data_IF_870371522410
#
_entry.id   IF_870371522410
#
_cell.length_a   1.000
_cell.length_b   1.000
_cell.length_c   1.000
_cell.angle_alpha   90.00
_cell.angle_beta   90.00
_cell.angle_gamma   90.00
#
_symmetry.space_group_name_H-M   'P 1'
#
loop_
_entity.id
_entity.type
_entity.pdbx_description
1 polymer ?
#
# COMPACT_ATOMS: atom_id res chain seq x y z
N UNK A 1 -13.32 19.31 16.12
CA UNK A 1 -12.16 19.12 15.42
C UNK A 1 -11.08 18.33 15.71
N UNK A 2 -11.59 17.30 15.98
CA UNK A 2 -9.61 16.07 16.28
C UNK A 2 -8.34 16.60 15.61
N UNK A 3 -7.26 17.20 16.08
CA UNK A 3 -6.24 17.68 15.85
C UNK A 3 -5.86 15.93 15.92
N UNK A 4 -5.31 15.44 14.50
CA UNK A 4 -4.67 14.33 14.74
C UNK A 4 -2.96 14.67 14.36
N UNK A 5 -2.52 14.26 14.77
CA UNK A 5 -1.03 14.37 15.42
C UNK A 5 -0.25 14.16 14.04
N UNK A 6 -0.47 14.66 13.11
CA UNK A 6 0.52 14.58 11.42
C UNK A 6 1.67 14.42 12.05
N UNK A 7 2.59 13.66 12.02
CA UNK A 7 3.74 13.42 12.35
C UNK A 7 4.44 13.71 11.22
N UNK A 8 6.05 14.31 11.77
CA UNK A 8 6.90 14.52 10.69
C UNK A 8 6.46 13.41 9.30
N UNK A 9 6.53 13.61 8.33
CA UNK A 9 6.30 12.85 7.07
C UNK A 9 6.74 11.95 6.51
N UNK A 10 8.23 12.11 7.30
CA UNK A 10 9.26 10.84 7.22
C UNK A 10 8.88 9.74 8.34
N UNK A 11 7.80 10.07 9.26
CA UNK A 11 7.45 9.02 10.42
C UNK A 11 6.23 8.36 9.52
N UNK A 12 5.58 8.90 8.28
CA UNK A 12 4.45 8.72 7.79
C UNK A 12 4.82 7.63 7.14
N UNK A 13 5.66 7.69 6.19
CA UNK A 13 6.76 7.09 5.33
C UNK A 13 6.99 5.70 6.05
N UNK A 14 7.81 5.43 7.35
CA UNK A 14 8.04 4.17 7.51
C UNK A 14 6.79 3.40 8.44
N UNK A 15 5.82 4.06 8.50
CA UNK A 15 4.20 3.35 9.16
C UNK A 15 3.29 2.60 7.44
N UNK A 16 3.63 3.34 6.58
CA UNK A 16 2.50 2.43 5.38
C UNK A 16 3.56 1.01 4.97
N UNK A 17 2.47 0.34 4.72
CA UNK A 17 3.12 -1.11 4.53
C UNK A 17 3.40 -0.96 3.01
N UNK A 18 2.61 -0.20 2.29
CA UNK A 18 2.83 -0.80 0.66
C UNK A 18 4.43 0.17 0.54
N UNK A 19 4.61 1.25 0.80
CA UNK A 19 5.81 1.92 0.99
C UNK A 19 7.19 1.00 1.42
N UNK A 20 6.70 0.37 2.64
CA UNK A 20 7.42 -0.96 3.37
C UNK A 20 7.62 -1.57 2.26
N UNK A 21 6.51 -2.28 1.22
CA UNK A 21 7.17 -3.38 0.11
C UNK A 21 7.90 -2.38 -0.49
N UNK A 22 7.74 -1.38 -1.46
CA UNK A 22 8.73 -0.68 -2.15
C UNK A 22 9.80 -0.59 -2.21
N UNK A 23 10.52 -0.10 -1.06
CA UNK A 23 11.61 -0.18 -0.24
C UNK A 23 11.94 -1.69 -0.11
N UNK A 24 11.61 -2.90 0.07
CA UNK A 24 11.83 -4.40 0.20
C UNK A 24 11.96 -4.54 -1.39
N UNK A 25 11.65 -4.10 -2.48
CA UNK A 25 11.95 -4.02 -3.60
C UNK A 25 12.96 -3.46 -4.50
N UNK A 26 12.55 -2.64 -4.19
CA UNK A 26 14.33 -2.12 -4.42
C UNK A 26 15.56 -2.38 -3.68
N UNK A 27 15.52 -2.78 -1.89
CA UNK A 27 16.25 -3.65 -2.10
C UNK A 27 16.75 -4.79 -2.56
N UNK A 28 15.38 -5.70 -2.83
CA UNK A 28 15.71 -6.72 -3.54
C UNK A 28 16.13 -6.56 -5.42
N UNK A 29 16.35 -5.52 -5.82
CA UNK A 29 16.84 -4.97 -7.18
C UNK A 29 18.06 -4.66 -7.11
N UNK A 30 18.64 -4.24 -6.10
CA UNK A 30 19.79 -3.67 -6.02
C UNK A 30 20.63 -5.08 -5.62
N UNK A 31 20.20 -5.65 -4.82
CA UNK A 31 20.87 -7.49 -4.53
C UNK A 31 21.12 -7.99 -5.72
N UNK A 32 20.30 -7.60 -6.80
CA UNK A 32 20.19 -8.65 -7.64
C UNK A 32 21.49 -8.12 -8.94
N UNK A 33 21.74 -7.25 -8.78
CA UNK A 33 23.12 -6.77 -9.49
C UNK A 33 24.30 -7.13 -8.77
N UNK A 34 24.38 -7.32 -7.71
CA UNK A 34 25.46 -7.96 -6.81
C UNK A 34 25.61 -9.52 -7.74
N UNK A 35 24.26 -9.99 -7.79
CA UNK A 35 24.07 -11.71 -8.61
C UNK A 35 24.98 -11.58 -9.66
N UNK A 36 24.17 -10.29 -10.69
CA UNK A 36 24.80 -10.39 -12.44
C UNK A 36 26.46 -9.84 -12.31
N UNK A 37 26.68 -9.52 -11.49
CA UNK A 37 28.18 -8.81 -11.16
C UNK A 37 28.69 -10.19 -11.19
N UNK A 38 28.41 -11.61 -9.91
CA UNK A 38 29.58 -12.39 -9.63
C UNK A 38 29.55 -13.22 -10.65
N UNK A 39 28.34 -13.60 -11.65
CA UNK A 39 28.37 -14.38 -13.17
C UNK A 39 29.69 -13.79 -13.71
N UNK A 40 30.44 -12.09 -13.33
CA UNK A 40 31.52 -11.98 -14.51
C UNK A 40 32.74 -13.10 -13.77
N UNK A 41 32.98 -13.45 -12.71
CA UNK A 41 33.89 -14.26 -12.23
C UNK A 41 33.40 -15.60 -12.20
N UNK A 42 34.48 -16.61 -11.85
CA UNK A 42 34.37 -17.93 -11.80
C UNK A 42 33.59 -18.34 -10.30
N UNK A 43 32.84 -19.31 -10.63
CA UNK A 43 32.14 -19.93 -9.25
C UNK A 43 32.81 -21.06 -9.07
N UNK A 44 33.03 -21.36 -7.73
CA UNK A 44 33.72 -22.36 -6.94
C UNK A 44 32.41 -23.20 -6.09
N UNK A 45 32.68 -24.18 -6.45
CA UNK A 45 31.24 -25.64 -5.77
C UNK A 45 32.13 -26.16 -5.19
N UNK A 46 31.76 -26.71 -4.08
CA UNK A 46 32.10 -27.94 -3.12
C UNK A 46 31.19 -29.02 -3.98
N UNK A 47 31.73 -30.11 -5.10
CA UNK A 47 31.08 -30.76 -5.46
C UNK A 47 31.54 -32.61 -5.13
N UNK A 48 30.65 -33.24 -5.01
CA UNK A 48 30.73 -34.88 -3.93
C UNK A 48 29.98 -35.48 -5.01
N UNK A 49 30.73 -36.82 -5.41
CA UNK A 49 29.76 -38.06 -6.26
C UNK A 49 30.21 -39.52 -5.25
N UNK A 50 28.97 -40.36 -4.97
CA UNK A 50 28.89 -41.26 -4.65
C UNK A 50 28.39 -42.32 -5.68
N UNK A 51 29.21 -43.48 -6.31
CA UNK A 51 28.59 -44.23 -7.93
C UNK A 51 28.96 -45.72 -7.02
N UNK A 52 27.87 -46.47 -7.17
CA UNK A 52 27.91 -48.07 -6.93
C UNK A 52 28.26 -48.57 -8.16
N UNK A 53 29.57 -49.43 -8.22
CA UNK A 53 30.11 -49.99 -9.50
C UNK A 53 29.47 -51.32 -9.16
N UNK A 54 28.92 -52.06 -10.15
CA UNK A 54 28.80 -53.67 -10.21
C UNK A 54 29.39 -54.17 -11.61
N UNK A 55 30.49 -55.08 -10.90
CA UNK A 55 31.65 -55.62 -11.91
C UNK A 55 30.69 -56.28 -12.65
N UNK A 56 30.01 -56.97 -12.59
CA UNK A 56 29.17 -58.09 -12.52
C UNK A 56 27.71 -57.87 -13.48
N UNK A 57 27.40 -57.02 -13.47
CA UNK A 57 25.93 -56.51 -13.68
C UNK A 57 24.84 -57.26 -12.85
N UNK A 58 25.05 -58.29 -11.57
CA UNK A 58 24.52 -58.71 -10.86
C UNK A 58 24.18 -57.87 -9.56
N UNK A 59 22.87 -57.90 -9.10
CA UNK A 59 22.21 -56.91 -7.91
C UNK A 59 22.97 -57.62 -7.00
N UNK A 60 23.44 -58.36 -6.57
CA UNK A 60 23.84 -59.16 -4.98
C UNK A 60 24.93 -58.64 -4.26
N UNK A 61 26.03 -58.00 -5.78
CA UNK A 61 27.34 -57.08 -5.18
C UNK A 61 26.95 -55.78 -4.86
N UNK A 62 25.82 -55.56 -4.91
CA UNK A 62 25.61 -53.76 -4.36
C UNK A 62 25.73 -54.05 -3.02
N UNK A 63 26.70 -53.56 -2.54
CA UNK A 63 27.29 -53.53 -1.10
C UNK A 63 28.76 -54.12 -0.66
N UNK A 64 29.47 -54.82 -1.82
CA UNK A 64 30.80 -55.22 -1.73
C UNK A 64 31.55 -53.58 -1.09
N UNK A 65 32.79 -53.93 -0.42
CA UNK A 65 33.55 -52.28 0.08
C UNK A 65 34.47 -52.37 -1.65
N UNK A 66 34.49 -52.81 -2.58
CA UNK A 66 34.81 -52.41 -4.22
C UNK A 66 34.15 -51.97 -5.19
N UNK A 67 32.57 -52.26 -4.30
CA UNK A 67 31.79 -51.50 -5.35
C UNK A 67 31.36 -49.85 -5.42
N UNK A 68 31.78 -49.53 -4.10
CA UNK A 68 31.43 -48.34 -4.24
C UNK A 68 32.77 -47.04 -4.29
N UNK A 69 32.60 -46.10 -5.43
CA UNK A 69 32.90 -45.22 -5.70
C UNK A 69 32.79 -43.78 -5.42
N UNK A 70 33.74 -43.21 -4.67
CA UNK A 70 33.39 -41.78 -3.92
C UNK A 70 34.52 -41.12 -4.62
N UNK A 71 33.89 -39.07 -4.92
CA UNK A 71 35.29 -38.43 -5.12
C UNK A 71 34.35 -37.11 -4.83
N UNK A 72 35.59 -36.47 -3.76
CA UNK A 72 34.57 -34.76 -3.26
C UNK A 72 36.23 -33.80 -4.28
N UNK A 73 35.27 -32.66 -4.55
CA UNK A 73 36.61 -32.03 -4.91
C UNK A 73 36.28 -30.61 -5.22
N UNK A 74 36.74 -29.44 -5.58
CA UNK A 74 35.99 -27.90 -5.80
C UNK A 74 35.90 -28.13 -7.63
N UNK A 75 34.40 -27.91 -8.14
CA UNK A 75 34.21 -28.08 -9.44
C UNK A 75 33.68 -26.06 -9.36
N UNK A 76 34.87 -25.56 -10.80
CA UNK A 76 34.89 -24.33 -11.21
C UNK A 76 34.76 -24.50 -12.45
N UNK A 77 33.44 -24.02 -12.29
CA UNK A 77 33.01 -22.95 -13.48
C UNK A 77 33.06 -21.45 -13.92
N UNK A 78 33.06 -21.46 -15.30
CA UNK A 78 33.30 -20.32 -15.50
C UNK A 78 33.29 -20.15 -17.20
N UNK A 79 32.40 -18.69 -16.95
CA UNK A 79 31.86 -18.39 -18.99
C UNK A 79 32.94 -18.34 -20.26
N UNK A 80 33.97 -18.17 -19.48
CA UNK A 80 35.26 -17.56 -20.09
C UNK A 80 35.26 -18.12 -21.37
N UNK A 81 35.44 -17.42 -22.85
CA UNK A 81 35.66 -16.18 -22.87
C UNK A 81 34.50 -15.18 -23.25
N UNK A 82 33.41 -16.06 -23.17
CA UNK A 82 31.79 -15.25 -23.82
C UNK A 82 31.49 -14.40 -22.39
N UNK A 83 32.18 -13.22 -22.09
CA UNK A 83 31.70 -12.17 -21.03
C UNK A 83 30.41 -11.31 -21.41
N UNK A 84 30.26 -11.34 -22.95
CA UNK A 84 29.31 -10.35 -23.69
C UNK A 84 27.90 -10.49 -22.82
N UNK A 85 27.63 -11.63 -22.67
CA UNK A 85 26.08 -11.86 -22.23
C UNK A 85 26.47 -11.90 -21.20
N UNK A 86 27.00 -11.88 -19.88
CA UNK A 86 27.02 -11.56 -18.60
C UNK A 86 27.20 -9.85 -18.38
N UNK A 87 27.95 -9.34 -19.46
CA UNK A 87 28.08 -7.80 -19.42
C UNK A 87 26.36 -7.02 -19.59
N UNK A 88 25.81 -7.84 -20.73
CA UNK A 88 24.43 -7.78 -21.07
C UNK A 88 23.07 -7.88 -19.89
N UNK A 89 22.99 -8.76 -19.19
CA UNK A 89 22.86 -9.64 -17.71
C UNK A 89 22.84 -8.27 -17.11
N UNK A 90 24.11 -7.98 -16.38
CA UNK A 90 24.93 -6.82 -15.74
C UNK A 90 24.16 -5.52 -15.66
N UNK A 91 23.90 -5.31 -16.91
CA UNK A 91 23.21 -4.06 -18.10
C UNK A 91 22.25 -4.00 -17.57
N UNK A 92 21.19 -5.27 -17.60
CA UNK A 92 19.77 -5.12 -17.26
C UNK A 92 19.39 -5.33 -16.21
N UNK A 93 20.23 -5.98 -15.46
CA UNK A 93 20.20 -5.54 -13.63
C UNK A 93 19.99 -4.36 -13.41
N UNK A 94 21.21 -3.45 -13.55
CA UNK A 94 21.46 -1.86 -13.44
C UNK A 94 20.02 -0.93 -13.77
N UNK A 95 19.50 -1.72 -14.90
CA UNK A 95 18.40 -0.56 -15.60
C UNK A 95 17.03 -1.06 -14.76
N UNK A 96 16.94 -2.61 -14.32
CA UNK A 96 15.96 -3.04 -13.22
C UNK A 96 15.64 -1.80 -12.14
N UNK A 97 17.28 -2.38 -11.27
CA UNK A 97 17.31 -0.81 -10.21
C UNK A 97 16.92 0.32 -10.86
N UNK A 98 17.18 0.89 -12.27
CA UNK A 98 16.62 2.08 -12.19
C UNK A 98 15.10 2.27 -11.86
N UNK A 99 14.60 1.35 -12.55
CA UNK A 99 13.19 1.45 -12.31
C UNK A 99 12.75 1.50 -11.00
N UNK A 100 13.38 0.39 -10.67
CA UNK A 100 12.57 0.51 -8.93
C UNK A 100 12.85 1.46 -8.54
N UNK A 101 13.77 2.00 -8.51
CA UNK A 101 14.19 3.28 -7.73
C UNK A 101 12.59 4.40 -7.95
N UNK A 102 12.84 4.68 -9.24
CA UNK A 102 11.27 5.12 -9.95
C UNK A 102 10.00 5.17 -9.45
N UNK A 103 9.97 3.30 -9.61
CA UNK A 103 8.54 3.08 -9.03
C UNK A 103 8.21 3.22 -7.57
N UNK A 104 9.63 3.49 -6.77
CA UNK A 104 9.48 3.73 -5.01
C UNK A 104 9.65 5.48 -5.27
N UNK A 105 9.78 6.18 -5.79
CA UNK A 105 9.83 7.39 -5.81
C UNK A 105 8.03 7.75 -6.16
N UNK A 106 7.52 7.27 -6.83
CA UNK A 106 6.30 7.04 -7.23
C UNK A 106 5.62 6.98 -6.31
N UNK A 107 5.64 5.88 -5.79
CA UNK A 107 4.97 5.27 -4.73
C UNK A 107 4.86 6.26 -3.46
N UNK A 108 5.81 7.32 -3.22
CA UNK A 108 6.06 8.15 -2.28
C UNK A 108 5.18 9.26 -2.65
N UNK A 109 5.52 9.88 -3.40
CA UNK A 109 4.43 10.82 -4.40
C UNK A 109 3.07 10.33 -4.17
N UNK A 110 2.82 9.27 -4.41
CA UNK A 110 1.57 8.85 -4.68
C UNK A 110 1.04 8.91 -3.11
N UNK A 111 1.61 8.13 -2.05
CA UNK A 111 0.93 8.25 -0.55
C UNK A 111 1.13 9.77 -0.28
N UNK A 112 1.79 10.41 -0.03
CA UNK A 112 1.51 12.14 0.17
C UNK A 112 0.37 12.79 -0.51
N UNK A 113 0.44 12.33 -1.68
CA UNK A 113 -0.92 12.87 -2.63
C UNK A 113 -2.08 12.52 -1.76
N UNK A 114 -1.90 11.10 -1.42
CA UNK A 114 -3.08 10.44 -0.65
C UNK A 114 -3.90 10.84 0.84
N UNK A 115 -2.49 11.44 1.23
CA UNK A 115 -2.91 12.19 2.75
C UNK A 115 -2.98 13.57 2.86
N UNK A 116 -2.34 14.19 1.92
CA UNK A 116 -2.95 15.79 1.57
C UNK A 116 -4.52 15.54 0.94
N UNK A 117 -5.11 14.64 0.23
CA UNK A 117 -6.00 14.80 -0.48
C UNK A 117 -7.19 13.97 0.91
N UNK A 118 -6.52 13.12 1.44
CA UNK A 118 -7.58 12.77 2.86
C UNK A 118 -7.74 13.90 3.86
N UNK A 119 -7.03 14.61 4.51
CA UNK A 119 -6.93 15.67 5.31
C UNK A 119 -7.87 16.80 4.57
N UNK A 120 -7.52 17.16 3.26
CA UNK A 120 -8.12 18.21 3.07
C UNK A 120 -9.58 18.07 2.68
N UNK A 121 -10.12 16.84 2.47
CA UNK A 121 -11.30 16.09 2.15
C UNK A 121 -12.29 16.65 3.56
N UNK A 122 -11.19 15.78 4.46
CA UNK A 122 -12.09 16.01 5.90
C UNK A 122 -12.14 17.00 6.73
N UNK A 123 -11.46 18.27 6.02
CA UNK A 123 -11.75 19.55 6.78
C UNK A 123 -12.29 20.04 5.89
N UNK A 124 -12.53 19.95 4.48
CA UNK A 124 -13.97 20.28 3.53
C UNK A 124 -15.34 20.23 4.20
N UNK A 125 -15.50 18.53 4.51
CA UNK A 125 -16.90 17.99 4.90
C UNK A 125 -16.83 18.83 6.57
N UNK A 126 -15.59 18.58 7.27
CA UNK A 126 -16.40 19.32 8.88
C UNK A 126 -16.80 20.28 8.36
N UNK A 127 -16.72 21.55 7.58
CA UNK A 127 -17.18 22.61 7.49
C UNK A 127 -18.62 23.14 6.87
N UNK A 128 -18.47 21.77 5.81
CA UNK A 128 -19.95 21.44 5.22
C UNK A 128 -20.79 21.13 6.24
N UNK A 129 -20.58 20.53 7.03
CA UNK A 129 -21.10 19.70 8.28
C UNK A 129 -21.36 21.20 9.19
N UNK A 130 -20.78 21.51 9.84
CA UNK A 130 -21.08 22.95 10.59
C UNK A 130 -22.21 24.15 9.59
N UNK A 131 -22.07 24.07 8.23
CA UNK A 131 -22.93 24.81 7.76
C UNK A 131 -24.76 24.59 7.73
N UNK A 132 -24.54 22.57 7.44
CA UNK A 132 -25.79 22.65 7.59
C UNK A 132 -26.47 22.19 9.09
N UNK A 133 -25.35 22.05 10.09
CA UNK A 133 -25.91 22.21 11.58
C UNK A 133 -26.54 23.78 11.91
N UNK A 134 -26.14 25.07 11.13
CA UNK A 134 -26.60 25.92 10.80
C UNK A 134 -27.73 26.49 10.26
N UNK A 135 -27.82 25.59 9.48
CA UNK A 135 -29.19 25.33 8.17
C UNK A 135 -30.41 24.92 8.90
N UNK A 136 -30.20 24.17 9.46
CA UNK A 136 -30.90 22.75 10.03
C UNK A 136 -31.59 23.73 11.13
N UNK A 137 -30.91 24.50 12.03
CA UNK A 137 -31.20 25.63 13.08
C UNK A 137 -32.58 26.46 12.48
N UNK A 138 -31.78 26.91 11.31
CA UNK A 138 -32.64 28.20 10.68
C UNK A 138 -34.03 27.67 9.73
N UNK A 139 -33.55 26.45 9.13
CA UNK A 139 -34.94 25.96 9.04
C UNK A 139 -35.42 25.18 9.73
N UNK A 140 -35.50 25.10 10.99
CA UNK A 140 -36.59 24.61 12.37
C UNK A 140 -37.41 25.41 13.05
N UNK A 141 -36.09 26.71 13.06
CA UNK A 141 -36.92 28.28 13.40
C UNK A 141 -37.97 29.04 12.04
N UNK A 142 -37.94 28.67 10.80
CA UNK A 142 -38.78 28.72 10.15
C UNK A 142 -40.26 28.15 10.15
N UNK A 143 -39.56 26.86 9.83
CA UNK A 143 -40.85 25.89 10.53
C UNK A 143 -41.76 26.35 12.01
N UNK A 144 -41.17 26.11 12.92
CA UNK A 144 -41.59 27.05 13.87
C UNK A 144 -42.97 28.18 13.88
N UNK A 145 -42.46 29.21 13.19
CA UNK A 145 -42.99 30.44 12.62
C UNK A 145 -44.28 30.16 11.75
N UNK A 146 -43.52 29.46 11.04
CA UNK A 146 -44.80 28.22 9.65
C UNK A 146 -46.01 27.94 10.46
N UNK A 147 -45.66 27.10 11.41
CA UNK A 147 -47.11 26.64 12.42
C UNK A 147 -47.46 28.00 13.30
N UNK A 148 -46.82 28.78 13.87
CA UNK A 148 -47.80 29.60 14.96
C UNK A 148 -48.36 30.89 13.87
N UNK A 149 -47.77 30.84 12.16
CA UNK A 149 -48.83 31.81 11.97
C UNK A 149 -49.69 31.08 11.03
N UNK A 150 -50.06 29.41 10.79
CA UNK A 150 -51.10 28.88 10.72
C UNK A 150 -52.38 29.25 11.60
N UNK A 151 -51.78 28.90 12.77
CA UNK A 151 -52.23 28.64 14.25
C UNK A 151 -53.14 30.14 14.16
N UNK A 152 -52.52 31.34 14.11
CA UNK A 152 -53.14 32.35 13.50
C UNK A 152 -54.13 32.62 12.41
N UNK A 153 -54.16 32.44 11.86
CA UNK A 153 -54.79 31.84 10.56
C UNK A 153 -54.21 33.11 9.14
N UNK A 154 -52.71 33.67 9.51
CA UNK A 154 -51.97 34.58 9.11
C UNK A 154 -50.85 33.96 7.42
N UNK A 155 -50.97 32.32 7.57
CA UNK A 155 -50.06 31.76 6.97
C UNK A 155 -51.44 30.06 6.65
N UNK A 156 -51.12 29.72 4.77
CA UNK A 156 -51.88 28.35 4.95
C UNK A 156 -51.30 27.10 4.94
N UNK A 157 -51.80 25.92 4.89
CA UNK A 157 -51.32 24.89 5.26
C UNK A 157 -49.94 24.56 4.41
N UNK A 158 -50.46 25.18 3.24
CA UNK A 158 -49.30 24.79 2.11
C UNK A 158 -47.87 25.60 2.86
N UNK A 159 -48.08 26.47 3.13
CA UNK A 159 -46.38 27.25 3.38
C UNK A 159 -46.14 26.29 4.82
N UNK A 160 -47.25 25.60 5.95
CA UNK A 160 -46.39 24.64 6.74
C UNK A 160 -45.63 23.52 6.18
N UNK A 161 -46.52 23.06 5.26
CA UNK A 161 -45.87 21.50 4.56
C UNK A 161 -44.15 21.64 3.88
N UNK A 162 -44.60 23.04 3.32
CA UNK A 162 -43.13 23.87 2.34
C UNK A 162 -41.94 24.01 3.48
N UNK A 163 -42.53 24.37 4.76
CA UNK A 163 -41.36 24.59 5.68
C UNK A 163 -40.67 23.46 6.24
N UNK A 164 -41.69 22.11 6.36
CA UNK A 164 -41.68 21.07 7.02
C UNK A 164 -41.35 20.48 5.98
N UNK A 165 -41.33 20.04 4.98
CA UNK A 165 -40.30 19.45 3.75
C UNK A 165 -38.74 20.06 3.61
N UNK A 166 -38.50 21.40 3.61
CA UNK A 166 -37.19 22.01 4.10
C UNK A 166 -36.52 21.69 5.20
N UNK A 167 -37.29 21.71 6.43
CA UNK A 167 -36.41 21.26 7.43
C UNK A 167 -36.06 19.57 7.38
N UNK A 168 -37.06 18.82 6.73
CA UNK A 168 -36.25 17.06 6.44
C UNK A 168 -35.57 17.18 5.68
N UNK A 169 -35.64 18.04 4.22
CA UNK A 169 -34.31 17.75 3.32
C UNK A 169 -32.79 18.18 4.03
N UNK A 170 -32.53 19.04 4.73
CA UNK A 170 -31.62 19.52 5.46
C UNK A 170 -31.26 18.33 6.61
N UNK A 171 -32.38 17.80 7.29
CA UNK A 171 -31.97 16.83 8.15
C UNK A 171 -31.51 15.89 7.62
N UNK A 172 -31.95 15.48 6.35
CA UNK A 172 -31.36 14.10 5.87
C UNK A 172 -30.13 14.22 4.67
N UNK A 173 -29.68 15.91 4.51
CA UNK A 173 -28.57 16.15 4.23
C UNK A 173 -27.42 16.06 5.24
N UNK A 174 -27.78 16.39 6.42
CA UNK A 174 -27.28 16.61 7.57
C UNK A 174 -26.51 15.08 8.17
N UNK A 175 -27.54 13.81 8.43
CA UNK A 175 -27.41 12.74 8.37
C UNK A 175 -26.42 12.30 7.31
N UNK A 176 -26.41 12.26 6.08
CA UNK A 176 -25.29 11.80 5.20
C UNK A 176 -23.81 12.47 5.41
N UNK A 177 -24.13 14.16 5.65
CA UNK A 177 -22.57 14.42 5.72
C UNK A 177 -21.84 14.05 7.15
N UNK A 178 -23.13 13.71 8.37
CA UNK A 178 -22.45 13.03 9.37
C UNK A 178 -21.60 11.30 9.25
N UNK A 179 -22.50 10.67 8.07
CA UNK A 179 -21.48 9.34 7.83
C UNK A 179 -20.78 10.25 7.18
N UNK A 180 -20.88 10.89 6.11
CA UNK A 180 -19.67 11.19 4.87
C UNK A 180 -18.05 11.63 6.34
N UNK A 181 -18.48 12.61 7.04
CA UNK A 181 -17.00 12.58 8.05
C UNK A 181 -16.69 11.23 8.90
N UNK A 182 -17.78 10.73 8.99
CA UNK A 182 -16.85 9.74 9.50
C UNK A 182 -16.00 8.65 8.65
N UNK A 183 -16.71 8.32 7.20
CA UNK A 183 -15.53 7.86 6.22
C UNK A 183 -14.67 8.62 6.15
N UNK A 184 -14.57 9.77 5.61
CA UNK A 184 -13.18 10.83 5.87
C UNK A 184 -12.42 10.64 6.84
N UNK A 185 -12.82 10.64 8.08
CA UNK A 185 -12.03 10.55 9.50
C UNK A 185 -11.00 8.68 8.81
N UNK A 186 -11.80 7.56 8.54
CA UNK A 186 -11.20 6.01 8.83
C UNK A 186 -10.26 6.57 6.94
N UNK A 187 -10.56 7.71 6.04
CA UNK A 187 -10.03 7.50 5.02
C UNK A 187 -8.40 8.02 5.21
N UNK A 188 -8.34 8.81 5.83
CA UNK A 188 -7.02 10.13 7.06
C UNK A 188 -6.47 8.16 7.60
N UNK A 189 -7.04 7.75 8.67
CA UNK A 189 -6.48 6.72 9.22
C UNK A 189 -5.93 6.21 8.42
N UNK A 190 -6.01 5.37 7.11
CA UNK A 190 -5.50 5.09 6.21
C UNK A 190 -4.84 4.76 5.71
N UNK A 191 -4.63 6.41 5.06
CA UNK A 191 -3.67 7.29 4.24
C UNK A 191 -2.42 7.41 5.23
N UNK A 192 -2.68 7.85 6.65
CA UNK A 192 -1.49 7.96 7.82
C UNK A 192 -0.66 6.41 8.18
N UNK A 193 -0.98 5.33 7.32
CA UNK A 193 -0.80 3.67 7.49
C UNK A 193 -1.31 3.23 8.46
N UNK A 194 -2.53 3.35 8.75
CA UNK A 194 -3.83 2.78 9.79
C UNK A 194 -2.58 2.21 10.98
N UNK A 195 -1.89 3.29 12.01
CA UNK A 195 -1.14 3.07 13.10
C UNK A 195 -1.94 1.46 14.05
N UNK A 196 -2.34 0.72 14.05
CA UNK A 196 -3.10 -0.19 14.94
C UNK A 196 -1.60 -0.98 15.63
N UNK A 197 -0.47 -0.57 16.01
CA UNK A 197 0.36 -1.08 16.89
C UNK A 197 -0.22 -0.52 18.42
N UNK A 198 -0.54 -1.41 19.16
CA UNK A 198 -0.68 -1.63 20.48
C UNK A 198 0.69 -1.20 20.88
#
# INVERSE_FOLDING_TARGET
FRSFPVGDGAALLRRRPDLRESERRLAASNARIGVATAELYPSIVLGGSVNWLSATGDPSSLGDKYAIAWGVGPLITWRFPNLAASRAQLAQARADDAAARASFDAQVLRALKETEQALARYGAEWRHKAALDTARAEHARAYRLAELNYDAGALDFLGVLDAQRSLVAVDAALAASTQQVALDQVAVFKALGGGWQR
#
